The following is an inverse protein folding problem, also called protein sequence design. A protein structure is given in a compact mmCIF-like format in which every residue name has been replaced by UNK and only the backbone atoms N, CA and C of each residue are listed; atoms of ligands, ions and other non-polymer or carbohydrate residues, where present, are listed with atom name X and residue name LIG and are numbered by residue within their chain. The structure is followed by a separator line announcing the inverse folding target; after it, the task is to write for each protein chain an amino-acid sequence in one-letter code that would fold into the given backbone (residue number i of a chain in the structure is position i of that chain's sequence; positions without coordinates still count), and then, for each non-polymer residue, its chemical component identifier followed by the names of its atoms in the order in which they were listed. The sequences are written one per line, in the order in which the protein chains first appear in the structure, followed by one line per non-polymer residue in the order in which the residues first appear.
data_IF_013586828038
#
_entry.id   IF_013586828038
#
_cell.length_a   1.000
_cell.length_b   1.000
_cell.length_c   1.000
_cell.angle_alpha   90.00
_cell.angle_beta   90.00
_cell.angle_gamma   90.00
#
_symmetry.space_group_name_H-M   'P 1'
#
loop_
_entity.id
_entity.type
_entity.pdbx_description
1 polymer ?
#
# COMPACT_ATOMS: atom_id res chain seq x y z
N UNK A 1 -4.70 0.30 3.44
CA UNK A 1 -3.26 0.27 3.01
C UNK A 1 -3.09 0.76 1.44
N UNK A 2 -2.70 1.79 1.39
CA UNK A 2 -2.74 2.60 -0.09
C UNK A 2 -1.64 3.20 0.35
N UNK A 3 -0.88 4.14 -0.78
CA UNK A 3 0.18 4.53 -0.70
C UNK A 3 0.04 5.52 -1.63
N UNK A 4 0.24 7.24 -1.13
CA UNK A 4 0.05 8.41 -1.96
C UNK A 4 1.34 9.10 -2.01
N UNK A 5 1.60 9.32 -3.51
CA UNK A 5 2.62 10.09 -4.07
C UNK A 5 2.41 11.64 -3.53
N UNK A 6 2.95 12.33 -3.16
CA UNK A 6 3.03 14.17 -2.48
C UNK A 6 4.21 14.90 -3.55
N UNK A 7 3.80 15.90 -3.86
CA UNK A 7 4.36 17.04 -4.15
C UNK A 7 3.92 18.06 -3.64
N UNK A 8 4.67 19.14 -2.88
CA UNK A 8 3.29 20.06 -1.63
C UNK A 8 2.91 21.40 -2.90
N UNK A 9 1.85 21.61 -2.72
CA UNK A 9 1.27 22.55 -3.40
C UNK A 9 2.36 23.87 -2.82
N UNK A 10 2.44 25.15 -3.74
CA UNK A 10 3.27 26.05 -3.20
C UNK A 10 2.63 26.78 -2.51
N UNK A 11 1.53 27.12 -2.17
CA UNK A 11 0.77 27.72 -1.31
C UNK A 11 -0.43 26.94 -0.46
N UNK A 12 -0.37 27.88 1.27
CA UNK A 12 -0.93 26.96 2.05
C UNK A 12 -2.33 26.89 2.48
N UNK A 13 -2.57 25.98 2.88
CA UNK A 13 -3.16 25.03 3.37
C UNK A 13 -3.37 23.72 4.14
N UNK A 14 -2.44 23.66 5.26
CA UNK A 14 -1.74 22.38 5.90
C UNK A 14 -1.79 22.13 6.95
N UNK A 15 -2.62 20.60 7.24
CA UNK A 15 -3.20 19.89 8.97
C UNK A 15 -1.27 19.29 8.98
N UNK A 16 -1.46 18.45 10.43
CA UNK A 16 0.19 18.38 11.28
C UNK A 16 0.71 17.55 9.89
N UNK A 17 0.53 16.73 9.23
CA UNK A 17 1.05 15.64 8.59
C UNK A 17 2.01 16.43 6.95
N UNK A 18 1.34 17.70 6.78
CA UNK A 18 1.90 18.80 6.28
C UNK A 18 3.45 19.49 6.51
N UNK A 19 3.28 19.48 8.02
CA UNK A 19 4.63 20.06 8.94
C UNK A 19 5.39 19.59 8.32
N UNK A 20 6.03 17.99 8.98
CA UNK A 20 7.12 17.27 8.84
C UNK A 20 6.97 17.23 7.02
N UNK A 21 6.98 17.46 6.15
CA UNK A 21 6.84 17.13 5.00
C UNK A 21 7.67 18.36 5.10
N UNK A 22 7.56 19.51 4.78
CA UNK A 22 7.91 20.62 4.78
C UNK A 22 9.36 21.09 5.93
N UNK A 23 8.98 20.43 6.55
CA UNK A 23 10.54 20.40 7.46
C UNK A 23 11.43 19.69 6.94
N UNK A 24 11.21 18.78 6.75
CA UNK A 24 12.42 17.41 5.66
C UNK A 24 12.73 18.59 4.07
N UNK A 25 12.10 19.20 3.77
CA UNK A 25 11.80 19.89 2.29
C UNK A 25 13.05 21.07 2.59
N UNK A 26 13.02 21.70 3.82
CA UNK A 26 13.79 22.66 4.33
C UNK A 26 15.18 22.24 4.74
N UNK A 27 15.63 20.97 4.73
CA UNK A 27 16.61 20.24 5.04
C UNK A 27 17.80 19.65 4.00
N UNK A 28 16.58 18.91 3.19
CA UNK A 28 17.23 18.35 1.67
C UNK A 28 16.34 18.70 0.46
N UNK A 29 16.97 18.50 -0.59
CA UNK A 29 16.05 18.14 -1.78
C UNK A 29 15.21 16.96 -1.67
N UNK A 30 13.93 17.05 -2.10
CA UNK A 30 12.84 15.58 -1.76
C UNK A 30 12.25 15.87 -3.31
N UNK A 31 12.36 14.92 -3.93
CA UNK A 31 11.46 15.17 -5.26
C UNK A 31 9.78 13.91 -4.80
N UNK A 32 9.66 13.40 -4.13
CA UNK A 32 8.87 12.50 -3.93
C UNK A 32 8.46 11.98 -2.39
N UNK A 33 7.46 12.78 -2.17
CA UNK A 33 6.75 11.96 -0.64
C UNK A 33 6.07 10.97 -0.59
N UNK A 34 6.16 9.58 -0.01
CA UNK A 34 5.93 8.32 0.44
C UNK A 34 4.77 8.35 1.19
N UNK A 35 3.34 8.07 0.94
CA UNK A 35 2.66 8.16 2.63
C UNK A 35 2.11 6.90 2.66
N UNK A 36 2.54 5.86 3.35
CA UNK A 36 1.96 4.66 4.14
C UNK A 36 0.52 4.95 4.69
N UNK A 37 -0.39 3.69 4.31
CA UNK A 37 -1.80 4.11 4.51
C UNK A 37 -2.33 5.61 4.61
N UNK A 38 -1.91 6.23 3.65
CA UNK A 38 -2.73 7.43 3.12
C UNK A 38 -4.01 7.83 2.84
N UNK A 39 -4.94 6.48 2.35
CA UNK A 39 -6.19 6.74 1.56
C UNK A 39 -7.18 7.60 1.91
N UNK A 40 -6.92 7.10 2.94
CA UNK A 40 -7.81 7.76 3.89
C UNK A 40 -7.63 9.35 4.37
N UNK A 41 -6.56 9.53 4.63
CA UNK A 41 -5.99 10.93 5.18
C UNK A 41 -6.89 11.94 4.23
N UNK A 42 -7.88 12.26 4.53
CA UNK A 42 -8.00 13.34 3.16
C UNK A 42 -7.64 14.89 3.50
N UNK A 43 -7.70 15.30 4.44
CA UNK A 43 -7.27 16.80 5.13
C UNK A 43 -5.47 16.92 4.20
N UNK A 44 -4.65 15.56 3.41
CA UNK A 44 -3.58 16.27 2.59
C UNK A 44 -3.66 15.64 1.29
N UNK A 45 -3.62 17.16 0.46
CA UNK A 45 -3.23 17.04 -0.55
C UNK A 45 -2.15 15.93 -1.11
N UNK A 46 -2.63 14.96 -2.50
CA UNK A 46 -1.83 13.85 -3.00
C UNK A 46 -2.30 14.10 -4.48
N UNK A 47 -0.89 14.20 -5.29
CA UNK A 47 -0.81 13.89 -6.84
C UNK A 47 -1.20 13.08 -7.24
N UNK A 48 -0.65 11.43 -6.34
CA UNK A 48 -1.39 10.25 -7.06
C UNK A 48 -1.76 9.39 -6.02
N UNK A 49 -3.06 8.77 -5.96
CA UNK A 49 -3.28 7.89 -5.04
C UNK A 49 -3.42 6.00 -5.29
N UNK A 50 -2.46 5.50 -5.03
CA UNK A 50 -2.90 4.18 -5.00
C UNK A 50 -3.60 3.63 -4.20
N UNK A 51 -4.64 2.40 -4.91
CA UNK A 51 -5.21 1.88 -3.76
C UNK A 51 -4.83 0.53 -3.89
N UNK A 52 -4.59 -0.05 -2.51
CA UNK A 52 -4.03 -1.38 -2.65
C UNK A 52 -5.22 -2.07 -2.67
N UNK A 53 -5.52 -3.22 -2.80
CA UNK A 53 -6.73 -4.45 -2.81
C UNK A 53 -5.92 -6.06 -3.07
N UNK A 54 -6.57 -6.53 -1.76
CA UNK A 54 -5.82 -7.65 -1.51
C UNK A 54 -6.55 -8.90 -2.86
N UNK A 55 -5.81 -9.42 -3.56
CA UNK A 55 -6.22 -10.21 -4.79
C UNK A 55 -6.89 -11.95 -4.26
N UNK A 56 -7.07 -12.11 -3.18
CA UNK A 56 -7.13 -13.39 -2.09
C UNK A 56 -8.25 -13.24 -1.77
N UNK A 57 -9.16 -11.93 -2.04
CA UNK A 57 -10.39 -11.69 -1.55
C UNK A 57 -11.55 -10.69 -2.54
N UNK A 58 -12.67 -11.49 -2.72
CA UNK A 58 -13.01 -10.87 -3.53
C UNK A 58 -13.86 -9.68 -2.93
N UNK A 59 -14.20 -8.62 -3.35
CA UNK A 59 -15.02 -7.55 -2.73
C UNK A 59 -16.54 -7.71 -2.53
N UNK A 60 -17.46 -8.31 -3.29
CA UNK A 60 -18.36 -9.29 -3.31
C UNK A 60 -18.72 -9.49 -2.25
N UNK A 61 -19.71 -8.87 -1.18
CA UNK A 61 -21.03 -9.40 -0.03
C UNK A 61 -19.67 -8.38 1.38
N UNK A 62 -18.94 -7.57 1.10
CA UNK A 62 -17.84 -7.24 1.81
C UNK A 62 -18.63 -5.98 2.51
N UNK A 63 -18.50 -6.00 3.95
CA UNK A 63 -19.38 -5.08 4.48
C UNK A 63 -18.25 -4.10 5.21
N UNK A 64 -18.93 -2.80 5.71
CA UNK A 64 -18.44 -1.22 6.36
C UNK A 64 -17.96 -2.50 7.84
N UNK A 65 -16.54 -1.78 8.30
CA UNK A 65 -16.53 -1.98 9.90
C UNK A 65 -17.54 -1.57 10.78
N UNK A 66 -18.23 -2.25 11.47
CA UNK A 66 -17.64 -3.50 12.06
C UNK A 66 -18.15 -4.84 11.41
N UNK A 67 -19.07 -4.62 10.80
CA UNK A 67 -19.62 -6.01 10.20
C UNK A 67 -18.80 -6.67 9.16
N UNK A 68 -18.36 -6.07 8.48
CA UNK A 68 -17.10 -6.80 7.95
C UNK A 68 -15.62 -5.54 7.49
N UNK A 69 -14.80 -5.81 6.68
CA UNK A 69 -13.41 -5.18 6.99
C UNK A 69 -12.94 -3.94 5.96
N UNK A 70 -14.45 -3.42 5.28
CA UNK A 70 -14.12 -2.65 4.45
C UNK A 70 -14.16 -1.24 5.72
N UNK A 71 -12.76 -0.07 5.51
CA UNK A 71 -12.69 0.97 6.49
C UNK A 71 -13.39 2.21 5.92
N UNK A 72 -13.74 1.94 4.35
CA UNK A 72 -14.51 2.74 3.72
C UNK A 72 -15.70 2.28 2.74
N UNK A 73 -16.84 2.82 2.16
CA UNK A 73 -17.37 2.29 1.40
C UNK A 73 -16.71 1.94 -0.10
N UNK A 74 -16.92 1.46 -1.10
CA UNK A 74 -16.47 1.25 -2.46
C UNK A 74 -16.58 1.94 -3.08
N UNK A 75 -17.36 2.79 -3.20
CA UNK A 75 -17.53 4.35 -3.59
C UNK A 75 -16.50 4.95 -3.60
N UNK A 76 -15.52 5.36 -2.06
CA UNK A 76 -13.97 5.57 -1.70
C UNK A 76 -12.72 5.22 -3.12
N UNK A 77 -13.06 4.13 -3.61
CA UNK A 77 -12.36 3.66 -4.55
C UNK A 77 -12.22 4.56 -5.97
N UNK A 78 -13.12 5.53 -6.17
CA UNK A 78 -12.95 6.83 -6.82
C UNK A 78 -11.98 7.93 -7.04
N UNK A 79 -11.41 7.42 -6.00
CA UNK A 79 -9.98 8.63 -5.56
C UNK A 79 -9.09 7.85 -6.26
N UNK A 80 -9.00 7.00 -6.76
CA UNK A 80 -7.35 6.46 -6.94
C UNK A 80 -7.30 6.59 -8.44
N UNK A 81 -6.05 6.87 -8.45
CA UNK A 81 -5.92 7.07 -9.59
C UNK A 81 -4.89 5.53 -10.56
N UNK A 82 -4.55 4.48 -9.76
CA UNK A 82 -4.17 3.38 -9.93
C UNK A 82 -4.67 2.33 -8.83
N UNK A 83 -4.58 1.31 -9.42
CA UNK A 83 -4.76 0.05 -8.56
C UNK A 83 -4.28 -0.85 -8.83
N UNK A 84 -3.44 -1.64 -7.06
CA UNK A 84 -2.60 -2.02 -7.10
C UNK A 84 -3.19 -3.85 -6.37
N UNK A 85 -2.60 -5.01 -6.94
CA UNK A 85 -3.32 -6.42 -6.28
C UNK A 85 -2.59 -6.65 -5.60
N UNK A 86 -2.34 -6.91 -4.46
CA UNK A 86 -0.98 -7.35 -3.77
C UNK A 86 -1.62 -9.15 -3.54
N UNK A 87 -0.68 -9.91 -2.68
CA UNK A 87 -1.20 -11.24 -2.84
C UNK A 87 -1.44 -11.75 -4.29
N UNK A 88 -1.02 -11.54 -5.22
CA UNK A 88 -1.74 -11.79 -6.45
C UNK A 88 -0.77 -13.61 -6.79
N UNK A 89 -0.38 -13.71 -6.61
CA UNK A 89 0.27 -15.28 -6.52
C UNK A 89 -0.37 -16.52 -6.08
N UNK A 90 -1.52 -15.92 -4.37
CA UNK A 90 -2.21 -16.60 -4.44
C UNK A 90 -3.96 -17.00 -5.09
N UNK A 91 -4.22 -16.14 -6.08
CA UNK A 91 -5.20 -16.08 -6.63
C UNK A 91 -5.94 -16.34 -7.88
N UNK A 92 -5.90 -17.49 -8.26
CA UNK A 92 -6.28 -17.92 -9.61
C UNK A 92 -7.66 -16.34 -10.24
N UNK A 93 -8.25 -15.94 -9.41
CA UNK A 93 -9.59 -15.35 -9.94
C UNK A 93 -9.04 -13.95 -10.38
N UNK A 94 -7.91 -13.65 -9.83
CA UNK A 94 -7.12 -11.99 -9.70
C UNK A 94 -7.56 -11.06 -11.19
N UNK A 95 -7.25 -11.93 -12.09
CA UNK A 95 -7.45 -11.43 -13.81
C UNK A 95 -9.18 -11.56 -13.78
N UNK A 96 -9.83 -11.66 -13.65
CA UNK A 96 -11.25 -11.63 -13.55
C UNK A 96 -11.62 -10.28 -13.05
N UNK A 97 -10.83 -9.86 -11.89
CA UNK A 97 -11.74 -9.02 -10.78
C UNK A 97 -10.87 -7.82 -11.66
N UNK A 98 -9.52 -8.08 -11.81
CA UNK A 98 -8.61 -6.92 -12.76
C UNK A 98 -9.69 -6.37 -13.79
N UNK A 99 -10.70 -7.01 -14.59
CA UNK A 99 -10.87 -6.77 -16.18
C UNK A 99 -12.05 -6.29 -15.58
N UNK A 100 -12.76 -6.57 -14.44
CA UNK A 100 -14.02 -5.49 -13.91
C UNK A 100 -13.59 -4.06 -13.48
N UNK A 101 -11.95 -3.56 -13.86
CA UNK A 101 -11.85 -2.47 -13.27
C UNK A 101 -10.95 -1.66 -14.00
N UNK A 102 -11.25 -2.07 -15.66
CA UNK A 102 -10.90 -1.14 -16.60
C UNK A 102 -10.99 -0.10 -16.60
N UNK A 103 -11.50 0.80 -15.97
CA UNK A 103 -11.59 2.16 -15.62
C UNK A 103 -10.16 3.06 -14.90
N UNK A 104 -9.04 1.40 -14.72
CA UNK A 104 -8.21 2.47 -13.42
C UNK A 104 -6.85 1.48 -14.67
N UNK A 105 -5.67 2.71 -14.38
CA UNK A 105 -4.66 1.49 -14.38
C UNK A 105 -4.59 0.62 -13.61
N UNK A 106 -4.80 -0.91 -13.74
CA UNK A 106 -4.21 -1.89 -12.72
C UNK A 106 -2.74 -2.56 -13.32
N UNK A 107 -1.87 -2.96 -11.45
CA UNK A 107 -1.12 -3.64 -11.62
C UNK A 107 -1.26 -4.75 -10.35
N UNK A 108 -0.44 -5.74 -10.68
CA UNK A 108 -0.23 -7.09 -9.88
C UNK A 108 0.97 -7.25 -8.48
N UNK A 109 0.94 -7.62 -7.89
CA UNK A 109 2.22 -6.86 -6.77
C UNK A 109 2.14 -8.40 -6.35
N UNK A 110 3.42 -9.24 -5.88
CA UNK A 110 3.35 -10.77 -5.27
C UNK A 110 5.27 -10.46 -4.56
N UNK A 111 4.67 -11.41 -3.65
CA UNK A 111 5.99 -11.54 -2.66
C UNK A 111 6.67 -12.42 -2.73
N UNK A 112 7.77 -13.03 -2.72
CA UNK A 112 8.32 -14.09 -2.81
C UNK A 112 9.48 -13.97 -1.48
N UNK A 113 9.02 -15.12 -0.77
CA UNK A 113 10.46 -14.93 0.45
C UNK A 113 11.74 -15.78 0.10
N UNK A 114 12.78 -15.21 -0.27
CA UNK A 114 14.07 -14.90 -0.81
C UNK A 114 14.80 -15.78 0.21
N UNK A 115 15.00 -15.82 1.68
CA UNK A 115 15.57 -16.30 2.75
C UNK A 115 15.53 -15.62 3.45
N UNK A 116 15.81 -15.80 4.48
CA UNK A 116 15.81 -15.02 6.43
C UNK A 116 17.29 -14.61 6.11
N UNK A 117 17.48 -13.30 6.99
CA UNK A 117 18.53 -13.45 7.80
C UNK A 117 18.34 -12.55 9.61
N UNK A 118 19.47 -13.44 10.21
CA UNK A 118 19.56 -12.92 11.37
C UNK A 118 19.79 -11.34 11.34
N UNK A 119 18.19 -10.66 12.49
CA UNK A 119 18.83 -9.42 12.83
C UNK A 119 19.89 -8.79 13.04
N UNK A 120 20.57 -7.84 13.10
CA UNK A 120 22.19 -7.74 13.37
C UNK A 120 23.19 -8.52 12.96
N UNK A 121 23.06 -9.02 11.86
CA UNK A 121 24.17 -9.90 11.47
C UNK A 121 24.37 -9.71 10.23
N UNK A 122 25.10 -10.27 9.31
CA UNK A 122 25.64 -9.96 7.84
C UNK A 122 24.79 -10.33 6.93
N UNK A 123 24.38 -9.43 5.99
CA UNK A 123 23.18 -8.89 5.05
C UNK A 123 23.03 -10.86 3.91
N UNK A 124 23.95 -11.94 4.36
CA UNK A 124 24.19 -13.57 3.95
C UNK A 124 22.40 -13.51 4.12
N UNK A 125 21.81 -14.50 3.00
CA UNK A 125 20.10 -15.14 3.40
C UNK A 125 20.70 -16.63 3.58
N UNK A 126 20.18 -17.58 4.58
CA UNK A 126 19.64 -18.32 5.01
C UNK A 126 18.61 -18.98 4.96
N UNK A 127 18.32 -20.35 4.46
CA UNK A 127 17.59 -21.09 4.72
C UNK A 127 16.66 -20.91 5.97
N UNK A 128 15.54 -21.50 5.62
CA UNK A 128 14.76 -22.01 7.00
C UNK A 128 15.68 -22.92 8.38
N UNK A 129 16.05 -24.02 7.60
CA UNK A 129 17.45 -24.74 8.44
C UNK A 129 18.03 -24.33 9.04
N UNK A 130 18.75 -23.77 8.24
CA UNK A 130 19.93 -22.67 8.94
C UNK A 130 20.05 -21.85 10.29
N UNK A 131 18.79 -21.42 10.38
CA UNK A 131 18.28 -20.26 10.99
C UNK A 131 17.85 -21.08 12.05
N UNK A 132 17.98 -22.36 12.37
CA UNK A 132 17.34 -23.36 13.30
C UNK A 132 15.86 -23.49 13.42
N UNK A 133 14.95 -24.42 12.98
CA UNK A 133 13.58 -24.19 13.49
C UNK A 133 13.53 -24.50 15.10
N UNK A 134 13.17 -22.92 15.53
CA UNK A 134 12.78 -22.59 16.60
C UNK A 134 11.56 -23.53 16.67
N UNK A 135 10.28 -23.09 17.82
CA UNK A 135 9.39 -23.88 17.78
C UNK A 135 8.02 -22.49 17.81
N UNK A 136 8.34 -21.81 16.45
CA UNK A 136 7.54 -20.94 15.63
C UNK A 136 7.95 -21.12 14.16
N UNK A 137 8.57 -22.24 14.16
CA UNK A 137 7.75 -22.83 12.47
C UNK A 137 7.43 -24.24 12.65
#
# INVERSE_FOLDING_TARGET
LGVGFFQPPRKSNAGKGFAEGRRLESQQSIDVFLLDDGFQHLQLARNLNILLMDASRPLAGESLLPAGRLREPLVAMSRANLIVFTRAETASGTLEAIGKLNQYPVFAASTRLLGFRRFGGESTLLSASEIGAGPFF
#
